data_IF_491647418291
#
_entry.id   IF_491647418291
#
_cell.length_a   1.000
_cell.length_b   1.000
_cell.length_c   1.000
_cell.angle_alpha   90.00
_cell.angle_beta   90.00
_cell.angle_gamma   90.00
#
_symmetry.space_group_name_H-M   'P 1'
#
loop_
_entity.id
_entity.type
_entity.pdbx_description
1 polymer ?
#
# COMPACT_ATOMS: atom_id res chain seq x y z
N UNK A 1 7.35 5.31 8.23
CA UNK A 1 7.10 6.76 7.70
C UNK A 1 6.65 6.52 6.52
N UNK A 2 6.79 5.25 5.83
CA UNK A 2 6.00 5.12 4.17
C UNK A 2 3.98 5.08 4.92
N UNK A 3 3.40 4.40 6.24
CA UNK A 3 2.28 4.78 6.44
C UNK A 3 2.21 6.34 6.56
N UNK A 4 3.05 7.03 7.32
CA UNK A 4 2.37 8.21 6.92
C UNK A 4 2.00 8.83 5.80
N UNK A 5 3.04 8.58 4.52
CA UNK A 5 2.88 8.84 2.89
C UNK A 5 1.67 8.57 2.58
N UNK A 6 0.92 7.03 2.95
CA UNK A 6 0.32 6.70 2.47
C UNK A 6 -1.27 7.04 3.07
N UNK A 7 -1.34 7.65 4.21
CA UNK A 7 -2.46 8.38 5.19
C UNK A 7 -2.80 9.97 4.32
N UNK A 8 -1.47 10.26 3.30
CA UNK A 8 -1.57 11.40 3.04
C UNK A 8 -2.73 11.21 1.41
N UNK A 9 -2.01 10.07 0.62
CA UNK A 9 -2.38 10.03 -0.99
C UNK A 9 -2.38 8.39 -1.45
N UNK A 10 -3.34 7.94 -1.77
CA UNK A 10 -3.55 6.69 -2.54
C UNK A 10 -1.75 6.70 -3.48
N UNK A 11 -1.31 5.42 -3.49
CA UNK A 11 0.14 4.97 -4.41
C UNK A 11 -0.25 4.09 -4.90
N UNK A 12 0.51 4.26 -6.52
CA UNK A 12 0.29 3.17 -7.36
C UNK A 12 1.48 2.35 -7.30
N UNK A 13 1.09 1.01 -7.93
CA UNK A 13 1.96 0.13 -8.45
C UNK A 13 2.97 0.64 -9.88
N UNK A 14 3.92 1.29 -9.59
CA UNK A 14 4.79 1.96 -10.46
C UNK A 14 5.40 1.22 -11.35
N UNK A 15 6.23 0.15 -10.86
CA UNK A 15 7.05 -0.99 -11.54
C UNK A 15 7.18 -2.40 -10.60
N UNK A 16 7.20 -3.16 -11.05
CA UNK A 16 7.36 -4.74 -10.42
C UNK A 16 8.49 -5.40 -11.54
N UNK A 17 8.94 -6.37 -11.01
CA UNK A 17 9.97 -7.32 -11.25
C UNK A 17 9.19 -8.72 -11.66
N UNK A 18 7.52 -8.85 -11.16
CA UNK A 18 6.86 -9.71 -11.61
C UNK A 18 6.03 -9.24 -12.34
N UNK A 19 5.77 -10.08 -13.71
CA UNK A 19 4.98 -9.68 -15.06
C UNK A 19 3.50 -10.51 -14.30
N UNK A 20 3.42 -11.19 -13.19
CA UNK A 20 2.17 -11.34 -12.45
C UNK A 20 1.41 -10.34 -12.01
N UNK A 21 2.40 -9.54 -11.56
CA UNK A 21 1.66 -8.11 -10.53
C UNK A 21 0.55 -7.28 -11.35
N UNK A 22 -0.64 -7.24 -10.96
CA UNK A 22 -1.48 -6.32 -11.64
C UNK A 22 -1.33 -5.13 -12.23
N UNK A 23 -1.30 -4.45 -13.60
CA UNK A 23 -1.84 -3.23 -13.49
C UNK A 23 -2.36 -2.33 -12.91
N UNK A 24 -2.12 -1.06 -12.54
CA UNK A 24 -2.87 -0.13 -12.00
C UNK A 24 -3.69 -0.61 -10.50
N UNK A 25 -2.32 -1.39 -9.86
CA UNK A 25 -2.81 -1.72 -8.71
C UNK A 25 -2.32 -0.64 -7.71
N UNK A 26 -3.17 -0.61 -6.63
CA UNK A 26 -3.48 0.71 -5.88
C UNK A 26 -3.09 0.29 -3.99
N UNK A 27 -1.94 1.21 -3.33
CA UNK A 27 -2.05 0.91 -1.95
C UNK A 27 -2.53 2.47 -1.31
N UNK A 28 -3.60 1.83 -0.27
CA UNK A 28 -3.77 3.07 0.58
C UNK A 28 -4.41 2.89 2.10
N UNK A 29 -3.81 4.08 2.75
CA UNK A 29 -4.06 3.67 4.61
C UNK A 29 -5.83 3.80 4.70
N UNK A 30 -6.20 2.39 5.45
CA UNK A 30 -7.46 2.64 5.68
C UNK A 30 -7.91 3.15 6.95
N UNK A 31 -6.71 2.53 8.28
CA UNK A 31 -6.98 2.94 9.71
C UNK A 31 -5.27 3.23 10.28
N UNK A 32 -5.28 3.79 11.33
CA UNK A 32 -3.83 3.95 11.91
C UNK A 32 -4.66 3.59 13.47
N UNK A 33 -3.72 2.79 14.27
CA UNK A 33 -3.28 2.44 15.46
C UNK A 33 -2.19 3.01 16.08
N UNK A 34 -2.23 4.30 16.69
CA UNK A 34 -1.56 4.65 17.14
C UNK A 34 -0.90 3.91 18.74
N UNK A 35 -0.93 3.43 19.15
CA UNK A 35 -1.00 2.67 20.26
C UNK A 35 -0.03 1.34 20.45
N UNK A 36 -0.60 0.88 19.39
CA UNK A 36 0.20 -0.20 18.65
C UNK A 36 1.24 -0.06 18.13
N UNK A 37 1.15 1.49 17.04
CA UNK A 37 2.17 1.57 15.84
C UNK A 37 1.85 0.77 14.62
N UNK A 38 0.84 0.40 14.70
CA UNK A 38 0.35 -0.31 13.43
C UNK A 38 -0.80 0.40 12.60
N UNK A 39 -0.90 0.03 11.45
CA UNK A 39 -1.18 0.78 10.26
C UNK A 39 -2.04 -0.11 9.30
N UNK A 40 -3.79 -0.39 9.20
CA UNK A 40 -3.89 -1.31 7.77
C UNK A 40 -4.52 -0.66 6.94
N UNK A 41 -4.17 -1.08 6.30
CA UNK A 41 -3.65 -0.77 4.09
C UNK A 41 -4.65 -1.42 3.54
N UNK A 42 -5.38 -0.22 2.99
CA UNK A 42 -6.01 -1.69 1.89
C UNK A 42 -5.01 -1.16 0.37
N UNK A 43 -4.70 -2.25 0.13
CA UNK A 43 -4.31 -2.76 -1.44
C UNK A 43 -5.27 -3.28 -2.49
N UNK A 44 -5.62 -3.01 -3.69
CA UNK A 44 -6.27 -2.89 -4.62
C UNK A 44 -5.37 -3.68 -5.56
N UNK A 45 -6.17 -4.57 -6.20
CA UNK A 45 -5.03 -5.34 -7.35
C UNK A 45 -5.91 -4.98 -8.55
N UNK A 46 -5.07 -4.60 -9.35
CA UNK A 46 -5.82 -4.33 -11.02
C UNK A 46 -6.69 -3.21 -11.04
N UNK A 47 -7.75 -3.09 -12.02
CA UNK A 47 -8.31 -2.29 -12.61
C UNK A 47 -9.93 -2.54 -11.91
N UNK A 48 -10.10 -3.74 -11.43
CA UNK A 48 -11.38 -3.89 -10.51
C UNK A 48 -11.53 -3.58 -9.13
N UNK A 49 -12.40 -2.79 -9.00
CA UNK A 49 -12.91 -1.98 -7.63
C UNK A 49 -12.88 -2.95 -6.44
N UNK A 50 -12.93 -4.17 -6.81
CA UNK A 50 -13.32 -5.19 -5.65
C UNK A 50 -12.31 -6.34 -5.05
N UNK A 51 -11.82 -6.43 -6.20
CA UNK A 51 -10.23 -7.13 -4.88
C UNK A 51 -9.68 -6.42 -3.96
N UNK A 52 -10.05 -6.30 -3.00
CA UNK A 52 -9.03 -5.50 -2.23
C UNK A 52 -8.60 -6.38 -0.99
N UNK A 53 -7.53 -6.51 -0.92
CA UNK A 53 -6.64 -6.81 0.33
C UNK A 53 -6.17 -5.81 1.64
N UNK A 54 -6.21 -6.47 3.04
CA UNK A 54 -5.90 -5.45 3.84
C UNK A 54 -4.78 -5.45 4.80
N UNK A 55 -3.66 -5.16 3.84
CA UNK A 55 -2.48 -5.23 4.48
C UNK A 55 -2.49 -4.63 5.75
N UNK A 56 -1.77 -5.29 6.99
CA UNK A 56 -1.35 -4.56 8.31
C UNK A 56 0.12 -4.13 8.39
N UNK A 57 0.65 -3.12 8.40
CA UNK A 57 1.75 -2.95 8.65
C UNK A 57 2.60 -1.98 10.37
N UNK A 58 3.19 -3.28 10.56
CA UNK A 58 3.78 -2.95 12.27
C UNK A 58 4.95 -2.10 11.88
N UNK A 59 4.68 -1.28 12.78
CA UNK A 59 6.21 -0.05 13.01
C UNK A 59 7.21 -0.58 13.19
N UNK A 60 7.33 -2.13 13.57
CA UNK A 60 8.53 -2.79 14.51
C UNK A 60 9.61 -3.42 13.37
N UNK A 61 10.82 -3.40 12.59
CA UNK A 61 11.41 -3.94 11.86
C UNK A 61 11.50 -3.92 10.28
N UNK A 62 10.73 -2.55 9.84
CA UNK A 62 10.82 -2.07 8.55
C UNK A 62 10.30 -3.46 7.47
N UNK A 63 9.29 -3.52 8.38
CA UNK A 63 8.46 -4.76 7.24
C UNK A 63 7.29 -4.55 7.21
N UNK A 64 6.80 -4.84 5.53
CA UNK A 64 5.36 -4.34 5.00
C UNK A 64 4.95 -6.10 5.47
N UNK A 65 3.71 -6.24 5.84
CA UNK A 65 2.59 -7.26 6.27
C UNK A 65 1.48 -6.95 5.49
N UNK A 66 1.38 -7.91 4.36
CA UNK A 66 0.62 -8.10 3.67
C UNK A 66 -0.52 -9.10 4.49
N UNK A 67 -1.44 -8.99 4.85
CA UNK A 67 -2.44 -9.80 5.78
C UNK A 67 -3.93 -9.70 4.82
N UNK A 68 -4.74 -10.82 4.95
CA UNK A 68 -5.79 -11.16 4.56
C UNK A 68 -7.25 -11.71 5.92
N UNK A 69 -7.73 -10.69 5.17
CA UNK A 69 -9.19 -10.23 5.85
C UNK A 69 -10.22 -11.21 5.61
N UNK A 70 -10.63 -12.13 5.75
CA UNK A 70 -11.54 -12.80 5.08
C UNK A 70 -12.71 -13.60 6.33
N UNK A 71 -13.94 -13.40 6.71
CA UNK A 71 -14.52 -14.16 7.66
C UNK A 71 -14.29 -14.30 8.59
N UNK A 72 -13.64 -13.35 9.04
CA UNK A 72 -13.14 -13.27 10.83
C UNK A 72 -11.35 -14.18 10.97
N UNK A 73 -11.28 -14.51 9.95
CA UNK A 73 -9.74 -15.31 9.86
C UNK A 73 -8.66 -13.86 9.52
N UNK A 74 -7.80 -14.17 9.84
CA UNK A 74 -6.14 -13.53 9.07
C UNK A 74 -5.09 -14.07 9.12
N UNK A 75 -4.65 -13.89 7.49
CA UNK A 75 -3.63 -14.93 7.20
C UNK A 75 -2.50 -14.22 6.53
N UNK A 76 -1.27 -13.72 7.25
CA UNK A 76 -0.25 -13.32 6.75
C UNK A 76 -0.03 -13.96 5.38
N UNK A 77 -0.08 -12.88 3.99
CA UNK A 77 -0.28 -13.73 2.76
C UNK A 77 1.47 -13.33 2.02
N UNK A 78 2.21 -12.16 2.96
CA UNK A 78 3.78 -11.96 2.98
C UNK A 78 3.96 -10.82 4.10
N UNK A 79 5.15 -11.13 4.17
CA UNK A 79 6.44 -9.31 4.72
C UNK A 79 7.31 -9.21 3.74
N UNK A 80 6.75 -7.82 3.52
CA UNK A 80 7.96 -7.22 2.29
C UNK A 80 8.68 -6.38 2.99
N UNK A 81 10.12 -6.44 3.24
CA UNK A 81 11.18 -5.29 3.47
C UNK A 81 10.83 -3.80 2.69
N UNK A 82 10.99 -3.20 3.49
CA UNK A 82 10.76 -1.81 3.01
C UNK A 82 12.38 -1.34 2.71
N UNK A 83 13.06 -2.07 1.99
CA UNK A 83 14.20 -1.39 1.39
C UNK A 83 14.69 0.17 1.05
N UNK A 84 13.54 1.06 0.49
CA UNK A 84 14.04 2.47 0.58
C UNK A 84 12.29 3.28 0.41
N UNK A 85 12.40 4.72 1.11
CA UNK A 85 11.36 5.46 0.76
C UNK A 85 11.71 6.50 0.83
N UNK A 86 11.38 7.69 0.28
CA UNK A 86 11.52 9.14 0.30
C UNK A 86 11.17 9.69 1.25
N UNK A 87 9.70 9.06 1.76
CA UNK A 87 9.01 8.93 3.26
C UNK A 87 7.97 10.15 2.82
N UNK A 88 7.72 10.61 1.04
CA UNK A 88 6.61 11.66 0.85
C UNK A 88 5.70 10.79 -0.80
N UNK A 89 6.77 10.10 -1.55
CA UNK A 89 6.55 10.02 -2.89
C UNK A 89 6.64 8.51 -3.79
N UNK A 90 7.03 7.98 -2.87
CA UNK A 90 7.53 6.30 -3.54
C UNK A 90 8.54 5.47 -2.29
N UNK A 91 7.78 3.87 -2.50
CA UNK A 91 9.04 3.40 -1.66
C UNK A 91 9.07 2.09 -2.60
N UNK A 92 10.08 1.02 -2.39
CA UNK A 92 10.49 0.28 -2.92
C UNK A 92 10.48 -0.95 -1.54
N UNK A 93 9.94 -1.63 -2.28
CA UNK A 93 9.41 -2.75 -1.38
C UNK A 93 9.88 -4.24 -2.12
N UNK A 94 10.31 -5.22 -1.07
CA UNK A 94 10.97 -6.99 -2.28
C UNK A 94 10.14 -7.79 -1.46
N UNK A 95 9.91 -8.73 -1.96
CA UNK A 95 9.02 -9.89 -1.61
C UNK A 95 10.22 -11.10 -0.40
N UNK A 96 9.96 -11.47 0.35
CA UNK A 96 10.34 -11.91 1.43
C UNK A 96 11.42 -13.35 0.66
N UNK A 97 10.70 -13.65 -0.38
CA UNK A 97 11.53 -14.49 -1.50
C UNK A 97 12.75 -14.20 -2.09
N UNK A 98 12.48 -12.53 -2.42
CA UNK A 98 13.68 -11.54 -3.78
C UNK A 98 12.86 -11.61 -4.87
N UNK A 99 12.31 -12.48 -5.08
CA UNK A 99 11.75 -13.07 -6.48
C UNK A 99 10.79 -11.74 -7.09
N UNK A 100 10.16 -11.04 -6.01
CA UNK A 100 9.76 -9.32 -6.31
C UNK A 100 10.25 -8.25 -6.28
N UNK A 101 10.53 -7.35 -6.69
CA UNK A 101 10.82 -6.18 -6.27
C UNK A 101 9.72 -5.09 -6.66
N UNK A 102 9.07 -4.01 -6.18
CA UNK A 102 8.28 -3.49 -6.38
C UNK A 102 8.31 -1.60 -6.01
N UNK A 103 7.97 -0.90 -6.96
CA UNK A 103 8.27 0.55 -6.42
C UNK A 103 6.78 1.24 -6.84
N UNK A 104 6.54 1.65 -5.99
CA UNK A 104 5.13 1.85 -5.50
C UNK A 104 5.29 3.75 -5.18
N UNK A 105 4.36 4.67 -6.16
CA UNK A 105 4.33 5.69 -6.25
C UNK A 105 3.24 6.65 -6.13
N UNK A 106 3.75 7.91 -5.57
CA UNK A 106 1.73 8.95 -5.13
C UNK A 106 1.33 8.85 -6.03
N UNK A 107 0.00 9.36 -6.12
CA UNK A 107 -0.97 9.63 -7.23
C UNK A 107 -0.90 10.53 -7.83
N UNK A 108 -0.40 11.95 -6.82
CA UNK A 108 0.08 13.15 -7.54
C UNK A 108 1.41 12.98 -8.50
N UNK A 109 2.00 12.50 -8.41
CA UNK A 109 3.61 12.46 -8.87
C UNK A 109 4.00 11.14 -9.96
N UNK A 110 2.94 10.35 -9.73
CA UNK A 110 2.68 8.93 -11.07
C UNK A 110 2.87 9.11 -12.25
N UNK A 111 2.05 10.26 -12.61
CA UNK A 111 1.07 10.67 -13.78
C UNK A 111 2.78 11.15 -14.69
N UNK A 112 3.53 11.91 -14.19
CA UNK A 112 4.93 12.44 -14.81
C UNK A 112 6.06 12.35 -14.54
N UNK A 113 5.95 11.29 -13.93
CA UNK A 113 7.36 10.27 -13.10
C UNK A 113 7.84 11.53 -12.23
N UNK A 114 7.53 11.98 -11.63
CA UNK A 114 8.05 13.55 -10.19
C UNK A 114 8.94 13.09 -9.14
N UNK A 115 8.25 12.08 -8.86
CA UNK A 115 8.50 11.31 -7.52
C UNK A 115 10.41 11.05 -7.17
N UNK A 116 10.53 11.34 -6.26
CA UNK A 116 12.31 11.11 -6.10
C UNK A 116 13.43 10.22 -6.70
N UNK A 117 14.45 10.52 -7.04
CA UNK A 117 14.73 9.97 -8.26
C UNK A 117 15.64 8.59 -7.86
N UNK A 118 15.86 8.93 -6.41
CA UNK A 118 16.43 7.70 -5.36
C UNK A 118 15.70 6.65 -5.66
N UNK A 119 14.48 6.64 -5.73
CA UNK A 119 13.25 5.33 -5.31
C UNK A 119 13.43 4.69 -6.91
N UNK A 120 13.89 5.22 -7.97
CA UNK A 120 14.45 4.72 -9.11
C UNK A 120 15.63 4.58 -9.17
N UNK A 121 16.23 4.85 -8.95
CA UNK A 121 17.52 4.22 -9.00
C UNK A 121 17.79 3.04 -7.97
N UNK A 122 17.20 2.90 -6.75
CA UNK A 122 17.39 1.72 -5.79
C UNK A 122 16.29 0.80 -6.33
N UNK A 123 15.34 0.74 -7.04
CA UNK A 123 14.68 -0.04 -8.19
C UNK A 123 15.21 -1.10 -9.02
N UNK A 124 15.60 -0.24 -9.97
CA UNK A 124 16.96 -0.03 -10.82
C UNK A 124 18.12 -1.49 -10.53
N UNK A 125 19.12 -0.84 -9.29
CA UNK A 125 20.15 -1.46 -8.66
C UNK A 125 19.39 -2.97 -8.42
N UNK A 126 18.44 -2.81 -7.37
CA UNK A 126 18.12 -4.36 -7.14
C UNK A 126 17.28 -5.15 -8.06
N UNK A 127 16.73 -4.70 -9.19
CA UNK A 127 16.44 -5.50 -10.17
C UNK A 127 17.27 -6.11 -10.94
N UNK A 128 18.65 -4.71 -11.38
CA UNK A 128 19.53 -5.44 -12.26
C UNK A 128 20.21 -6.72 -11.39
N UNK A 129 20.39 -6.35 -10.00
CA UNK A 129 21.38 -6.86 -9.03
C UNK A 129 20.56 -8.61 -9.01
N UNK A 130 19.67 -8.72 -9.16
CA UNK A 130 18.75 -10.02 -9.31
C UNK A 130 18.48 -10.59 -10.87
N UNK A 131 19.18 -9.97 -11.86
CA UNK A 131 19.25 -9.98 -12.98
C UNK A 131 17.49 -10.19 -13.39
N UNK A 132 16.24 -9.46 -13.13
CA UNK A 132 15.21 -9.51 -13.03
C UNK A 132 14.56 -8.48 -14.13
N UNK A 133 13.87 -9.25 -14.66
CA UNK A 133 13.12 -8.20 -15.79
C UNK A 133 11.92 -7.32 -15.04
N UNK A 134 12.30 -5.91 -15.56
CA UNK A 134 11.55 -4.53 -15.01
C UNK A 134 9.75 -4.38 -16.00
N UNK A 135 8.72 -4.28 -15.29
CA UNK A 135 7.67 -4.53 -15.74
C UNK A 135 7.55 -2.96 -15.29
N UNK A 136 6.36 -2.13 -16.22
CA UNK A 136 6.31 -1.33 -15.94
C UNK A 136 4.13 -1.58 -15.70
N UNK A 137 3.72 -0.67 -14.61
CA UNK A 137 2.33 -1.36 -13.64
C UNK A 137 1.94 -0.30 -14.22
N UNK A 138 2.26 0.99 -13.46
CA UNK A 138 1.47 1.79 -14.22
C UNK A 138 0.87 2.47 -15.31
N UNK A 139 0.13 3.22 -15.40
CA UNK A 139 -0.23 4.07 -16.83
C UNK A 139 -0.96 5.06 -16.62
N UNK A 140 -1.48 6.25 -17.57
CA UNK A 140 -2.45 7.26 -16.81
C UNK A 140 -3.22 7.38 -16.98
N UNK A 141 -4.08 6.32 -17.48
CA UNK A 141 -5.01 5.50 -17.72
C UNK A 141 -5.74 4.63 -16.63
N UNK A 142 -4.44 4.95 -15.54
CA UNK A 142 -5.25 4.02 -14.22
C UNK A 142 -6.21 4.72 -13.64
N UNK A 143 -6.97 4.28 -13.24
CA UNK A 143 -8.41 5.36 -12.34
C UNK A 143 -8.03 5.88 -11.27
N UNK A 144 -8.11 7.12 -11.63
CA UNK A 144 -7.65 8.12 -10.46
C UNK A 144 -8.95 7.59 -9.10
N UNK A 145 -8.42 7.27 -8.08
CA UNK A 145 -8.77 7.10 -6.66
C UNK A 145 -9.06 8.53 -6.33
N UNK A 146 -10.07 9.53 -6.41
CA UNK A 146 -10.08 10.48 -6.02
C UNK A 146 -10.82 9.69 -4.30
N UNK A 147 -9.69 10.61 -3.47
CA UNK A 147 -9.87 10.02 -1.77
C UNK A 147 -11.56 10.28 -1.63
N UNK A 148 -12.17 9.41 -1.29
CA UNK A 148 -13.79 9.45 -0.79
C UNK A 148 -13.32 9.84 0.76
N UNK A 149 -13.68 10.83 1.25
CA UNK A 149 -13.86 11.22 2.24
C UNK A 149 -14.83 10.67 2.59
N UNK A 150 -14.86 9.85 3.90
CA UNK A 150 -16.06 9.76 5.01
C UNK A 150 -17.04 8.17 4.52
N UNK A 151 -16.65 7.51 4.45
CA UNK A 151 -17.96 6.55 5.15
C UNK A 151 -17.36 6.54 6.85
N UNK A 152 -17.60 6.79 7.60
CA UNK A 152 -17.11 6.41 9.01
C UNK A 152 -17.74 5.13 9.15
N UNK A 153 -17.28 4.19 9.96
CA UNK A 153 -18.06 3.13 10.34
C UNK A 153 -18.97 3.65 11.65
N UNK A 154 -20.20 3.65 11.70
CA UNK A 154 -21.03 4.90 13.05
C UNK A 154 -20.51 4.28 14.36
N UNK A 155 -20.40 5.50 15.17
CA UNK A 155 -20.75 5.43 16.54
C UNK A 155 -21.96 4.38 16.52
N UNK A 156 -21.72 2.86 16.91
CA UNK A 156 -23.16 2.71 17.71
C UNK A 156 -23.24 2.70 19.35
N UNK A 157 -23.09 3.92 19.82
CA UNK A 157 -23.78 4.51 20.74
C UNK A 157 -24.97 4.35 21.12
N UNK A 158 -25.08 2.53 22.18
CA UNK A 158 -26.32 2.11 22.79
C UNK A 158 -26.02 2.06 24.35
N UNK A 159 -25.80 3.08 24.99
CA UNK A 159 -25.58 2.93 26.30
C UNK A 159 -27.58 3.60 27.22
N UNK A 160 -27.92 2.63 27.35
CA UNK A 160 -29.06 2.92 27.87
C UNK A 160 -29.50 3.55 29.07
N UNK A 161 -29.91 4.80 29.45
CA UNK A 161 -30.81 4.40 30.79
C UNK A 161 -31.38 5.48 30.84
N UNK A 162 -33.14 6.10 30.91
CA UNK A 162 -33.82 6.16 31.74
C UNK A 162 -33.39 7.91 32.46
N UNK A 163 -34.37 8.75 32.29
CA UNK A 163 -35.90 9.07 32.89
C UNK A 163 -36.66 9.67 32.43
N UNK A 164 -37.98 10.38 32.87
CA UNK A 164 -39.14 10.72 32.57
C UNK A 164 -40.31 9.68 33.09
N UNK A 165 -41.16 9.66 33.66
CA UNK A 165 -41.93 11.19 34.40
C UNK A 165 -42.25 10.50 35.54
#
# INVERSE_FOLDING_TARGET
>A
QVVKALQRQTFYLFNSTNNQSPACSTMKVNQTNEGNHTATLVVRSGKESNATSAATVVGKENLFNITRIEDGYSEVLGSYPVWYTDNATCVVLVAPDEDEIVLWVASNTASNASFGKCCKKIFRREANNANATMYKKFSARCPSHQASAAEGIGDIDSSTSSTSS
#
